data_IF_997247600470
#
_entry.id   IF_997247600470
#
_cell.length_a   1.000
_cell.length_b   1.000
_cell.length_c   1.000
_cell.angle_alpha   90.00
_cell.angle_beta   90.00
_cell.angle_gamma   90.00
#
_symmetry.space_group_name_H-M   'P 1'
#
loop_
_entity.id
_entity.type
_entity.pdbx_description
1 polymer ?
#
# COMPACT_ATOMS: atom_id res chain seq x y z
N UNK A 1 0.06 -4.80 14.40
CA UNK A 1 0.15 -3.27 13.56
C UNK A 1 -0.47 -3.98 12.36
N UNK A 2 -0.03 -4.62 11.22
CA UNK A 2 -0.52 -5.10 10.17
C UNK A 2 -2.40 -5.07 9.84
N UNK A 3 -2.28 -6.20 11.06
CA UNK A 3 -3.58 -6.61 11.21
C UNK A 3 -5.01 -4.59 11.77
N UNK A 4 -4.33 -4.03 12.42
CA UNK A 4 -5.19 -2.88 12.41
C UNK A 4 -5.16 -2.09 10.81
N UNK A 5 -3.70 -2.07 10.25
CA UNK A 5 -3.81 -1.46 8.91
C UNK A 5 -5.21 -1.83 8.27
N UNK A 6 -5.25 -3.15 8.06
CA UNK A 6 -6.26 -3.95 7.29
C UNK A 6 -7.63 -3.56 7.94
N UNK A 7 -7.74 -3.99 9.32
CA UNK A 7 -8.67 -3.18 9.61
C UNK A 7 -9.94 -1.48 9.15
N UNK A 8 -8.63 -1.08 9.37
CA UNK A 8 -9.10 0.49 8.83
C UNK A 8 -9.51 0.48 7.35
N UNK A 9 -9.18 -0.36 6.57
CA UNK A 9 -8.97 -0.09 5.28
C UNK A 9 -10.24 -0.75 4.86
N UNK A 10 -10.80 -2.06 5.89
CA UNK A 10 -12.16 -2.78 5.67
C UNK A 10 -13.15 -1.85 6.46
N UNK A 11 -13.05 -1.22 7.00
CA UNK A 11 -13.79 -0.23 7.70
C UNK A 11 -14.29 0.78 6.64
N UNK A 12 -13.64 0.87 5.17
CA UNK A 12 -14.32 1.71 3.79
C UNK A 12 -15.45 1.26 3.38
N UNK A 13 -15.43 -0.17 3.68
CA UNK A 13 -16.63 -0.72 2.87
C UNK A 13 -17.79 -0.70 3.93
N UNK A 14 -17.75 -0.96 5.44
CA UNK A 14 -18.75 -0.98 6.43
C UNK A 14 -19.71 0.33 6.86
N UNK A 15 -19.13 1.36 6.21
CA UNK A 15 -19.01 2.62 6.80
C UNK A 15 -20.69 3.19 5.18
N UNK A 16 -21.82 3.42 6.06
CA UNK A 16 -22.76 3.50 5.81
C UNK A 16 -23.01 4.38 4.47
N UNK A 17 -22.14 5.34 5.04
CA UNK A 17 -21.84 7.18 4.40
C UNK A 17 -21.40 6.91 2.82
N UNK A 18 -20.72 5.68 2.73
CA UNK A 18 -20.21 5.29 1.37
C UNK A 18 -20.62 4.56 0.81
N UNK A 19 -21.95 3.61 0.95
CA UNK A 19 -22.45 2.65 0.90
C UNK A 19 -22.82 3.37 -0.65
N UNK A 20 -22.26 2.71 -1.92
CA UNK A 20 -22.80 2.87 -3.34
C UNK A 20 -21.80 4.39 -3.88
N UNK A 21 -21.29 4.56 -3.36
CA UNK A 21 -20.17 5.95 -3.52
C UNK A 21 -19.25 5.44 -3.82
N UNK A 22 -18.82 4.60 -4.22
CA UNK A 22 -17.84 3.58 -4.86
C UNK A 22 -18.01 2.03 -5.62
N UNK A 23 -17.48 2.06 -6.02
CA UNK A 23 -17.44 0.62 -6.87
C UNK A 23 -16.54 -0.47 -5.86
N UNK A 24 -17.12 -1.44 -5.79
CA UNK A 24 -16.22 -2.47 -4.10
C UNK A 24 -14.66 -3.12 -5.25
N UNK A 25 -14.72 -2.76 -6.31
CA UNK A 25 -13.57 -2.98 -6.87
C UNK A 25 -12.56 -1.90 -6.91
N UNK A 26 -13.06 -0.83 -6.25
CA UNK A 26 -11.83 0.52 -5.87
C UNK A 26 -10.86 0.16 -4.95
N UNK A 27 -11.44 -0.60 -3.99
CA UNK A 27 -10.57 -1.33 -2.93
C UNK A 27 -9.22 -2.36 -3.06
N UNK A 28 -8.26 -1.93 -2.96
CA UNK A 28 -7.32 -2.76 -2.94
C UNK A 28 -7.35 -4.18 -2.49
N UNK A 29 -7.16 -5.33 -3.07
CA UNK A 29 -7.10 -6.88 -2.96
C UNK A 29 -5.74 -7.22 -1.92
N UNK A 30 -4.55 -6.07 -2.35
CA UNK A 30 -3.22 -6.29 -1.25
C UNK A 30 -2.66 -4.94 -1.18
N UNK A 31 -2.12 -5.30 -0.23
CA UNK A 31 -1.09 -3.84 0.07
C UNK A 31 0.36 -4.24 0.95
N UNK A 32 0.67 -3.83 0.48
CA UNK A 32 2.47 -3.57 0.90
C UNK A 32 2.85 -2.47 2.01
N UNK A 33 3.34 -2.61 3.04
CA UNK A 33 4.00 -1.53 3.82
C UNK A 33 5.27 -1.22 3.05
N UNK A 34 5.82 0.19 3.25
CA UNK A 34 7.30 0.45 2.64
C UNK A 34 7.95 0.98 3.83
N UNK A 35 9.13 0.64 4.19
CA UNK A 35 10.36 1.42 5.47
C UNK A 35 10.69 2.78 5.27
N UNK A 36 10.11 3.46 3.31
CA UNK A 36 10.58 4.93 3.66
C UNK A 36 9.28 5.52 2.70
N UNK A 37 8.93 6.79 3.20
CA UNK A 37 8.43 7.40 2.47
C UNK A 37 8.42 8.34 0.96
N UNK A 38 7.71 8.88 0.47
CA UNK A 38 8.00 9.47 -0.74
C UNK A 38 8.55 10.50 -0.56
N UNK A 39 9.77 11.34 -1.16
CA UNK A 39 10.60 12.20 -0.04
C UNK A 39 11.04 13.03 -1.91
N UNK A 40 11.59 14.09 -2.24
CA UNK A 40 12.00 15.05 -3.06
C UNK A 40 13.50 14.13 -3.27
N UNK A 41 14.42 14.01 -1.94
CA UNK A 41 15.97 13.40 -1.84
C UNK A 41 15.54 11.83 -2.33
N UNK A 42 14.54 11.19 -2.71
CA UNK A 42 14.17 9.60 -3.25
C UNK A 42 13.52 9.81 -4.33
N UNK A 43 13.54 11.00 -4.90
CA UNK A 43 12.51 11.36 -6.54
C UNK A 43 11.84 10.69 -6.93
N UNK A 44 10.81 10.33 -5.60
CA UNK A 44 9.45 9.57 -5.55
C UNK A 44 8.55 10.61 -5.52
N UNK A 45 8.83 11.77 -4.95
CA UNK A 45 8.28 13.33 -5.63
C UNK A 45 9.30 14.36 -6.16
N UNK A 46 8.17 15.43 -6.90
CA UNK A 46 8.91 16.73 -7.74
C UNK A 46 8.65 17.84 -6.82
N UNK A 47 9.59 18.56 -7.54
CA UNK A 47 9.18 20.12 -6.68
C UNK A 47 8.28 20.27 -6.44
N UNK A 48 7.29 20.35 -6.54
CA UNK A 48 5.48 20.45 -6.46
C UNK A 48 4.81 19.24 -5.52
N UNK A 49 5.62 18.25 -5.42
CA UNK A 49 5.39 17.62 -3.71
C UNK A 49 4.33 16.74 -4.58
N UNK A 50 4.64 16.30 -5.69
CA UNK A 50 3.70 15.34 -6.42
C UNK A 50 4.16 14.23 -6.69
N UNK A 51 3.50 13.01 -6.79
CA UNK A 51 4.94 11.92 -6.85
C UNK A 51 4.71 11.53 -8.41
N UNK A 52 5.75 10.77 -8.92
CA UNK A 52 6.76 10.34 -10.16
C UNK A 52 6.35 9.38 -10.10
N UNK A 53 5.35 8.44 -10.48
CA UNK A 53 4.89 7.37 -10.47
C UNK A 53 5.61 6.30 -11.32
N UNK A 54 5.92 6.61 -12.84
CA UNK A 54 7.02 6.15 -12.96
C UNK A 54 8.50 5.58 -12.58
N UNK A 55 9.45 6.47 -11.80
CA UNK A 55 9.86 6.30 -11.11
C UNK A 55 9.67 5.32 -9.53
N UNK A 56 8.68 5.07 -9.01
CA UNK A 56 7.95 4.61 -8.30
C UNK A 56 7.79 3.24 -8.42
N UNK A 57 6.94 3.06 -9.73
CA UNK A 57 6.44 2.05 -10.35
C UNK A 57 7.82 1.26 -10.68
N UNK A 58 9.01 1.91 -11.21
CA UNK A 58 10.26 1.03 -11.41
C UNK A 58 11.27 1.08 -10.30
N UNK A 59 11.13 1.15 -9.24
CA UNK A 59 12.19 1.13 -7.80
C UNK A 59 11.43 0.01 -7.57
N UNK A 60 9.82 -0.17 -7.02
CA UNK A 60 9.15 -1.23 -6.72
C UNK A 60 8.64 -1.96 -7.19
N UNK A 61 9.18 -2.29 -8.59
CA UNK A 61 8.35 -3.28 -9.28
C UNK A 61 8.48 -4.70 -9.01
N UNK A 62 9.89 -5.01 -8.26
CA UNK A 62 9.47 -6.56 -7.69
C UNK A 62 8.57 -6.39 -6.54
N UNK A 63 8.33 -5.31 -6.02
CA UNK A 63 7.46 -5.43 -4.75
C UNK A 63 6.01 -5.48 -5.40
N UNK A 64 5.59 -5.01 -6.61
CA UNK A 64 4.37 -4.27 -7.38
C UNK A 64 3.87 -5.80 -7.62
N UNK A 65 4.58 -6.20 -8.55
CA UNK A 65 4.76 -7.83 -9.09
C UNK A 65 4.19 -9.07 -7.90
N UNK A 66 4.85 -8.74 -7.17
CA UNK A 66 4.75 -9.94 -5.74
C UNK A 66 3.02 -9.48 -5.44
N UNK A 67 2.57 -8.31 -5.02
CA UNK A 67 1.37 -8.13 -5.11
C UNK A 67 0.56 -8.71 -5.90
N UNK A 68 0.28 -9.13 -6.97
CA UNK A 68 -0.53 -9.62 -7.76
C UNK A 68 -0.26 -11.40 -7.47
N UNK A 69 0.27 -12.33 -6.33
CA UNK A 69 0.18 -13.25 -6.14
C UNK A 69 -0.68 -13.48 -5.09
N UNK A 70 -1.30 -14.85 -5.16
CA UNK A 70 -2.09 -15.20 -3.84
C UNK A 70 -1.33 -15.04 -2.78
N UNK A 71 -0.26 -15.21 -2.51
CA UNK A 71 0.29 -15.12 -0.68
C UNK A 71 0.05 -13.27 -0.53
N UNK A 72 0.76 -12.44 -1.54
CA UNK A 72 0.39 -11.18 -0.85
C UNK A 72 -0.93 -10.50 -0.55
N UNK A 73 -1.95 -11.03 -0.78
CA UNK A 73 -2.98 -10.92 -0.11
C UNK A 73 -3.32 -10.99 1.53
N UNK A 74 -2.94 -11.78 1.71
CA UNK A 74 -2.37 -11.61 3.89
C UNK A 74 -1.82 -10.41 3.92
N UNK A 75 -2.82 -9.34 4.24
CA UNK A 75 -0.94 -8.10 4.91
C UNK A 75 -0.32 -8.80 5.57
N UNK A 76 -0.26 -9.50 6.61
CA UNK A 76 0.75 -10.36 7.53
C UNK A 76 1.66 -11.32 6.82
N UNK A 77 1.88 -11.15 5.48
CA UNK A 77 3.20 -11.62 4.37
C UNK A 77 4.38 -11.28 4.93
N UNK A 78 5.67 -11.88 4.46
CA UNK A 78 7.04 -11.95 5.11
C UNK A 78 7.24 -10.79 4.19
N UNK A 79 6.78 -10.07 3.36
CA UNK A 79 7.54 -8.86 3.19
C UNK A 79 7.13 -7.45 3.92
N UNK A 80 5.90 -7.46 4.32
CA UNK A 80 5.00 -6.55 4.69
C UNK A 80 5.67 -6.61 6.46
N UNK A 81 5.96 -8.00 6.65
CA UNK A 81 6.33 -8.26 8.27
C UNK A 81 7.85 -7.82 8.56
N UNK A 82 8.60 -8.09 7.49
CA UNK A 82 10.03 -7.75 7.39
C UNK A 82 10.60 -6.21 7.78
N UNK A 83 9.39 -5.40 7.00
CA UNK A 83 9.45 -4.13 6.99
C UNK A 83 9.01 -3.54 8.63
N UNK A 84 8.07 -3.94 8.99
CA UNK A 84 7.60 -3.67 10.32
C UNK A 84 9.12 -3.98 11.31
N UNK A 85 9.48 -5.28 11.52
CA UNK A 85 10.70 -5.35 12.23
C UNK A 85 11.60 -4.33 11.61
N UNK A 86 11.69 -4.27 10.68
CA UNK A 86 13.22 -2.96 10.84
C UNK A 86 12.94 -1.22 11.40
N UNK A 87 11.50 -1.03 11.76
CA UNK A 87 11.11 -0.26 12.29
C UNK A 87 11.11 0.02 13.90
N UNK A 88 10.60 -0.98 14.09
CA UNK A 88 11.26 -0.93 15.48
C UNK A 88 12.68 -1.14 16.09
#
# INVERSE_FOLDING_TARGET
MLELIESEINKIKEIVAFWGMFPPHWLPSAVAVLGEGFTEQNKFLNSTLKIVRAKISEYYKPRLDYLFTAEAKRITNHHNKMIISSVE
#
